data_IF_925149413839
#
_entry.id   IF_925149413839
#
_cell.length_a   1.000
_cell.length_b   1.000
_cell.length_c   1.000
_cell.angle_alpha   90.00
_cell.angle_beta   90.00
_cell.angle_gamma   90.00
#
_symmetry.space_group_name_H-M   'P 1'
#
loop_
_entity.id
_entity.type
_entity.pdbx_description
1 polymer ?
#
# COMPACT_ATOMS: atom_id res chain seq x y z
N UNK A 1 9.48 -16.98 -14.14
CA UNK A 1 8.70 -16.38 -12.83
C UNK A 1 7.40 -16.76 -13.19
N UNK A 2 6.77 -17.51 -12.07
CA UNK A 2 5.47 -18.13 -12.51
C UNK A 2 4.77 -16.92 -12.13
N UNK A 3 3.93 -16.49 -12.89
CA UNK A 3 3.69 -14.52 -12.52
C UNK A 3 1.74 -15.43 -11.58
N UNK A 4 2.13 -15.46 -9.93
CA UNK A 4 1.20 -15.00 -9.14
C UNK A 4 -0.10 -14.31 -9.60
N UNK A 5 -1.33 -14.16 -10.07
CA UNK A 5 -2.00 -13.39 -11.02
C UNK A 5 -2.29 -12.34 -9.68
N UNK A 6 -2.24 -11.19 -9.60
CA UNK A 6 -2.30 -10.27 -8.89
C UNK A 6 -3.39 -9.92 -8.47
N UNK A 7 -4.04 -10.52 -7.60
CA UNK A 7 -5.30 -10.29 -7.38
C UNK A 7 -6.01 -8.46 -7.43
N UNK A 8 -7.07 -8.23 -8.11
CA UNK A 8 -7.74 -6.98 -7.73
C UNK A 8 -7.71 -6.21 -5.77
N UNK A 9 -7.82 -7.44 -5.23
CA UNK A 9 -8.08 -6.78 -3.83
C UNK A 9 -7.07 -6.68 -3.05
N UNK A 10 -5.58 -7.44 -3.84
CA UNK A 10 -4.25 -6.69 -3.25
C UNK A 10 -3.63 -5.22 -3.54
N UNK A 11 -4.61 -4.90 -4.86
CA UNK A 11 -4.31 -3.57 -5.27
C UNK A 11 -5.10 -2.38 -4.67
N UNK A 12 -6.37 -2.84 -4.23
CA UNK A 12 -7.28 -2.24 -3.26
C UNK A 12 -6.49 -2.42 -1.82
N UNK A 13 -6.17 -2.97 -1.40
CA UNK A 13 -5.26 -3.45 -0.33
C UNK A 13 -3.72 -2.02 -0.33
N UNK A 14 -3.38 -2.56 -1.16
CA UNK A 14 -2.09 -1.69 -1.24
C UNK A 14 -2.40 -0.08 -1.24
N UNK A 15 -3.69 0.39 -2.15
CA UNK A 15 -4.34 1.45 -2.34
C UNK A 15 -4.26 2.04 -1.28
N UNK A 16 -5.46 1.82 -0.22
CA UNK A 16 -5.63 1.86 1.04
C UNK A 16 -4.62 1.84 2.08
N UNK A 17 -3.67 0.96 2.01
CA UNK A 17 -2.58 1.07 3.04
C UNK A 17 -1.74 2.00 2.51
N UNK A 18 -1.82 2.89 1.54
CA UNK A 18 -0.86 4.00 1.03
C UNK A 18 0.32 3.06 1.08
N UNK A 19 1.08 1.55 0.74
CA UNK A 19 1.89 0.98 0.65
C UNK A 19 2.25 0.16 -0.74
N UNK A 20 3.61 0.38 -1.17
CA UNK A 20 4.17 -0.43 -2.23
C UNK A 20 4.60 -2.00 -2.02
N UNK A 21 4.28 -2.78 -2.75
CA UNK A 21 4.23 -3.98 -2.71
C UNK A 21 5.86 -4.53 -2.72
N UNK A 22 5.97 -5.73 -1.64
CA UNK A 22 7.41 -5.87 -1.23
C UNK A 22 8.59 -6.11 -2.45
N UNK A 23 7.79 -6.78 -3.33
CA UNK A 23 8.62 -6.88 -4.76
C UNK A 23 9.20 -5.36 -5.45
N UNK A 24 8.59 -4.78 -5.15
CA UNK A 24 8.79 -3.24 -5.90
C UNK A 24 10.05 -2.92 -4.51
N UNK A 25 9.50 -2.65 -3.59
CA UNK A 25 10.91 -2.27 -2.27
C UNK A 25 12.02 -3.09 -2.67
N UNK A 26 11.83 -4.13 -3.21
CA UNK A 26 13.07 -4.94 -3.30
C UNK A 26 13.66 -4.03 -4.44
N UNK A 27 13.31 -3.71 -5.63
CA UNK A 27 13.90 -3.25 -6.35
C UNK A 27 14.10 -1.73 -6.11
N UNK A 28 13.58 -0.52 -5.61
CA UNK A 28 14.07 0.21 -4.90
C UNK A 28 15.20 0.13 -4.29
N UNK A 29 15.29 -0.81 -3.35
CA UNK A 29 16.51 -1.14 -3.14
C UNK A 29 17.91 -1.47 -3.72
N UNK A 30 17.41 -2.55 -4.58
CA UNK A 30 18.32 -3.19 -5.64
C UNK A 30 18.92 -2.38 -6.24
N UNK A 31 17.97 -1.04 -6.88
CA UNK A 31 18.27 0.57 -7.44
C UNK A 31 19.17 1.37 -6.32
N UNK A 32 19.03 1.31 -5.12
CA UNK A 32 19.89 2.32 -4.56
C UNK A 32 20.64 2.01 -4.28
N UNK A 33 21.35 0.44 -3.89
CA UNK A 33 22.46 -0.30 -4.06
C UNK A 33 23.17 -0.16 -5.19
N UNK A 34 22.86 0.20 -6.41
CA UNK A 34 23.48 0.41 -7.86
C UNK A 34 23.90 1.56 -7.65
N UNK A 35 23.21 2.77 -7.30
CA UNK A 35 23.63 4.03 -7.40
C UNK A 35 24.68 4.07 -6.20
N UNK A 36 24.88 3.65 -5.24
CA UNK A 36 25.38 3.55 -4.26
C UNK A 36 26.96 3.08 -4.70
N UNK A 37 27.06 2.02 -5.57
CA UNK A 37 28.06 1.23 -6.61
C UNK A 37 28.99 2.61 -7.31
N UNK A 38 27.99 2.90 -8.56
CA UNK A 38 28.57 4.03 -9.45
C UNK A 38 29.07 5.22 -8.98
N UNK A 39 28.49 5.27 -7.65
CA UNK A 39 29.18 6.55 -6.91
C UNK A 39 30.57 6.37 -6.12
N UNK A 40 30.89 5.50 -5.88
CA UNK A 40 31.99 4.90 -4.88
C UNK A 40 33.35 5.60 -5.55
N UNK A 41 34.22 5.85 -4.71
CA UNK A 41 35.85 6.48 -5.45
C UNK A 41 36.14 5.38 -6.97
N UNK A 42 36.91 5.32 -7.65
CA UNK A 42 37.20 4.98 -9.01
C UNK A 42 38.55 3.63 -8.13
N UNK A 43 39.29 4.58 -7.17
CA UNK A 43 40.06 3.79 -6.12
C UNK A 43 39.94 2.42 -5.59
N UNK A 44 38.44 2.00 -5.57
CA UNK A 44 38.01 1.11 -5.01
C UNK A 44 37.75 -0.19 -6.12
N UNK A 45 38.36 -1.08 -5.56
CA UNK A 45 38.02 -2.97 -6.68
C UNK A 45 36.87 -2.98 -6.48
N UNK A 46 36.07 -2.88 -5.99
CA UNK A 46 34.70 -2.93 -5.83
C UNK A 46 33.85 -2.07 -7.39
N UNK A 47 34.15 -0.98 -7.25
CA UNK A 47 33.93 -0.17 -8.81
C UNK A 47 34.34 -0.42 -9.78
N UNK A 48 35.77 -0.96 -10.21
CA UNK A 48 36.65 -1.56 -10.98
C UNK A 48 35.94 -2.82 -11.29
N UNK A 49 35.26 -3.98 -10.59
CA UNK A 49 34.98 -5.27 -10.69
C UNK A 49 33.46 -5.19 -11.70
N UNK A 50 32.88 -3.92 -10.47
CA UNK A 50 31.43 -3.56 -11.15
C UNK A 50 31.08 -2.90 -12.47
N UNK A 51 32.37 -1.95 -12.60
CA UNK A 51 32.55 -1.00 -13.91
C UNK A 51 32.57 -2.14 -14.96
N UNK A 52 33.72 -3.26 -14.80
CA UNK A 52 33.65 -4.23 -15.94
C UNK A 52 32.79 -5.52 -16.15
N UNK A 53 32.08 -5.56 -15.25
CA UNK A 53 30.96 -6.74 -15.10
C UNK A 53 29.69 -5.72 -16.29
N UNK A 54 29.54 -4.56 -15.89
CA UNK A 54 28.75 -3.77 -16.38
C UNK A 54 28.78 -3.54 -18.25
N UNK A 55 30.11 -3.23 -18.51
CA UNK A 55 30.55 -3.14 -19.78
C UNK A 55 30.23 -4.37 -20.43
N UNK A 56 30.84 -5.59 -19.85
CA UNK A 56 31.11 -6.84 -20.70
C UNK A 56 29.46 -7.07 -20.67
N UNK A 57 28.23 -6.49 -19.96
CA UNK A 57 26.67 -7.43 -20.12
C UNK A 57 26.55 -6.41 -21.10
N UNK A 58 26.79 -4.84 -21.37
CA UNK A 58 26.08 -4.20 -22.36
C UNK A 58 26.54 -4.67 -23.91
N UNK A 59 28.13 -5.09 -23.69
CA UNK A 59 28.68 -5.31 -24.74
C UNK A 59 28.17 -6.76 -25.31
N UNK A 60 28.66 -7.42 -24.59
CA UNK A 60 27.81 -9.31 -24.79
C UNK A 60 26.68 -10.09 -24.77
N UNK A 61 25.62 -8.85 -25.02
CA UNK A 61 24.63 -9.04 -24.66
C UNK A 61 24.18 -9.98 -23.77
N UNK A 62 24.14 -10.09 -22.17
CA UNK A 62 23.61 -10.44 -21.49
C UNK A 62 24.49 -11.30 -20.90
N UNK A 63 25.61 -11.81 -21.00
CA UNK A 63 26.61 -13.71 -20.76
C UNK A 63 26.48 -13.15 -19.01
N UNK A 64 26.14 -12.09 -18.69
CA UNK A 64 26.79 -11.80 -17.13
C UNK A 64 25.12 -12.80 -16.40
N UNK A 65 25.97 -13.28 -15.29
CA UNK A 65 24.54 -13.75 -14.44
C UNK A 65 24.78 -13.08 -13.05
N UNK A 66 23.45 -12.92 -12.62
CA UNK A 66 23.47 -11.90 -10.84
C UNK A 66 23.14 -10.77 -10.74
N UNK A 67 23.58 -9.92 -9.98
CA UNK A 67 23.23 -8.23 -9.76
C UNK A 67 22.57 -7.66 -11.15
N UNK A 68 24.11 -7.82 -12.41
CA UNK A 68 23.70 -6.82 -13.08
C UNK A 68 22.58 -6.72 -14.36
N UNK A 69 22.44 -7.84 -14.64
CA UNK A 69 21.33 -8.41 -15.35
C UNK A 69 20.18 -8.22 -14.48
N UNK A 70 20.46 -8.28 -13.35
CA UNK A 70 18.51 -7.84 -13.00
C UNK A 70 18.38 -6.52 -12.90
N UNK A 71 20.00 -5.33 -12.08
CA UNK A 71 19.65 -4.12 -12.32
C UNK A 71 19.49 -3.46 -13.41
N UNK A 72 20.15 -4.10 -14.79
CA UNK A 72 19.61 -3.54 -15.57
C UNK A 72 18.17 -3.26 -16.25
N UNK A 73 17.70 -4.95 -16.13
CA UNK A 73 16.49 -5.35 -16.56
C UNK A 73 15.11 -4.11 -15.54
N UNK A 74 15.44 -4.10 -14.33
CA UNK A 74 14.96 -2.90 -13.56
C UNK A 74 14.96 -1.35 -13.84
N UNK A 75 16.01 -1.38 -14.26
CA UNK A 75 16.26 -0.03 -15.11
C UNK A 75 15.32 0.08 -16.24
N UNK A 76 15.45 -0.56 -16.86
CA UNK A 76 14.79 -0.35 -18.46
C UNK A 76 13.50 -0.78 -17.76
N UNK A 77 12.68 -1.63 -16.83
CA UNK A 77 11.03 -1.30 -16.94
C UNK A 77 10.77 0.22 -15.99
N UNK A 78 11.89 0.59 -15.36
CA UNK A 78 11.45 1.72 -15.04
C UNK A 78 11.78 3.16 -15.67
N UNK A 79 12.53 2.87 -16.64
CA UNK A 79 12.90 3.89 -17.99
C UNK A 79 13.91 4.92 -17.58
N UNK A 80 14.82 4.34 -16.62
CA UNK A 80 15.71 4.72 -16.51
C UNK A 80 17.03 4.67 -16.67
N UNK A 81 17.34 4.27 -18.23
CA UNK A 81 18.38 4.12 -18.79
C UNK A 81 19.35 4.90 -19.60
N UNK A 82 18.40 5.87 -19.54
CA UNK A 82 18.87 7.48 -19.49
C UNK A 82 19.93 7.92 -18.75
N UNK A 83 19.74 7.76 -17.03
CA UNK A 83 20.83 7.49 -16.29
C UNK A 83 22.03 6.79 -16.62
N UNK A 84 21.81 5.71 -16.49
CA UNK A 84 22.62 4.31 -16.87
C UNK A 84 23.69 5.02 -18.35
N UNK A 85 23.30 5.54 -19.33
CA UNK A 85 24.25 6.04 -21.01
C UNK A 85 24.90 6.86 -20.23
N UNK A 86 24.77 8.09 -19.22
CA UNK A 86 25.20 9.23 -19.00
C UNK A 86 26.40 8.85 -17.95
N UNK A 87 26.12 8.12 -17.61
CA UNK A 87 26.91 6.81 -16.06
C UNK A 87 28.18 6.16 -17.05
N UNK A 88 27.98 5.39 -18.09
CA UNK A 88 28.80 4.64 -18.98
C UNK A 88 29.52 5.44 -19.68
N UNK A 89 28.99 6.59 -20.90
CA UNK A 89 29.44 7.48 -21.46
C UNK A 89 30.49 8.65 -20.90
N UNK A 90 29.71 9.27 -20.16
CA UNK A 90 31.04 10.55 -18.86
C UNK A 90 31.26 10.30 -18.07
N UNK A 91 31.06 8.55 -17.36
CA UNK A 91 31.08 8.93 -15.83
C UNK A 91 30.56 9.50 -15.04
N UNK A 92 29.09 10.30 -15.52
CA UNK A 92 28.49 11.31 -14.74
C UNK A 92 26.86 10.16 -13.73
N UNK A 93 26.67 10.21 -12.68
CA UNK A 93 26.05 9.76 -11.63
C UNK A 93 25.19 10.83 -10.99
N UNK A 94 23.62 10.81 -10.95
CA UNK A 94 23.56 11.56 -10.02
C UNK A 94 23.17 11.73 -8.57
N UNK A 95 23.57 12.43 -7.76
CA UNK A 95 24.13 12.70 -6.18
C UNK A 95 23.41 11.36 -5.37
N UNK A 96 23.65 11.36 -3.89
CA UNK A 96 23.27 10.20 -3.71
C UNK A 96 21.50 10.59 -3.28
N UNK A 97 20.92 12.02 -2.77
CA UNK A 97 19.92 12.50 -2.96
C UNK A 97 18.96 12.77 -4.21
N UNK A 98 19.59 12.68 -5.38
CA UNK A 98 18.55 12.84 -6.51
C UNK A 98 18.05 11.44 -6.67
N UNK A 99 19.30 10.62 -6.84
CA UNK A 99 19.24 9.18 -7.28
C UNK A 99 18.29 8.81 -6.23
N UNK A 100 18.12 8.82 -4.84
CA UNK A 100 16.54 8.20 -4.32
C UNK A 100 15.30 8.85 -5.01
N UNK A 101 15.28 10.29 -4.99
CA UNK A 101 14.28 10.68 -5.43
C UNK A 101 13.51 10.49 -6.90
N UNK A 102 14.59 9.94 -7.44
CA UNK A 102 14.45 9.30 -9.01
C UNK A 102 13.91 8.39 -9.25
N UNK A 103 14.50 7.44 -8.15
CA UNK A 103 13.72 6.43 -7.96
C UNK A 103 12.69 5.39 -7.06
N UNK A 104 12.60 6.33 -5.91
CA UNK A 104 11.27 6.15 -5.91
C UNK A 104 10.42 6.65 -6.48
N UNK A 105 10.23 7.98 -7.22
CA UNK A 105 9.11 8.44 -8.27
C UNK A 105 9.22 7.56 -9.50
N UNK A 106 9.93 7.21 -9.71
CA UNK A 106 9.86 6.55 -10.68
C UNK A 106 9.39 5.08 -10.36
N UNK A 107 9.60 3.91 -9.76
CA UNK A 107 9.00 3.52 -9.15
C UNK A 107 7.66 3.08 -8.68
N UNK A 108 7.32 4.50 -7.81
CA UNK A 108 6.05 4.48 -7.32
C UNK A 108 4.99 4.65 -8.37
N UNK A 109 5.49 5.58 -8.86
CA UNK A 109 4.79 5.95 -10.51
C UNK A 109 4.21 4.83 -11.34
N UNK A 110 4.97 4.41 -11.63
CA UNK A 110 4.85 3.06 -12.30
C UNK A 110 3.73 2.24 -11.47
N UNK A 111 3.94 1.44 -10.30
CA UNK A 111 2.94 0.93 -9.75
C UNK A 111 1.63 1.67 -9.21
N UNK A 112 1.43 2.93 -9.05
CA UNK A 112 -0.06 3.76 -8.94
C UNK A 112 -0.43 3.48 -10.25
N UNK A 113 0.49 4.00 -11.17
CA UNK A 113 -0.29 3.42 -12.64
C UNK A 113 -1.14 2.02 -13.37
N UNK A 114 -0.08 1.36 -12.91
CA UNK A 114 -0.40 -0.39 -13.19
C UNK A 114 -1.64 -0.64 -11.99
N UNK A 115 -1.51 0.02 -11.01
CA UNK A 115 -2.73 -0.29 -9.77
C UNK A 115 -3.94 0.18 -10.11
N UNK A 116 -3.86 1.67 -10.62
CA UNK A 116 -5.06 2.21 -11.18
C UNK A 116 -5.49 1.60 -12.54
N UNK A 117 -4.77 1.02 -13.65
CA UNK A 117 -5.40 0.82 -14.63
C UNK A 117 -6.03 -1.00 -14.57
N UNK A 118 -5.71 -1.74 -13.19
CA UNK A 118 -6.31 -2.77 -13.16
C UNK A 118 -7.48 -2.96 -12.47
N UNK A 119 -7.93 -1.68 -11.87
CA UNK A 119 -8.53 -1.07 -10.98
C UNK A 119 -10.27 -0.05 -11.73
N UNK A 120 -9.51 0.69 -12.71
CA UNK A 120 -10.28 1.21 -13.88
C UNK A 120 -11.54 0.59 -14.60
N UNK A 121 -11.63 -0.80 -14.13
CA UNK A 121 -12.91 -1.46 -14.59
C UNK A 121 -13.56 -2.60 -13.58
N UNK A 122 -13.38 -2.11 -12.58
CA UNK A 122 -13.72 -2.64 -11.29
C UNK A 122 -14.24 -2.36 -9.97
N UNK A 123 -14.92 -1.04 -10.30
CA UNK A 123 -15.40 -0.20 -8.78
C UNK A 123 -16.52 -1.08 -8.21
N UNK A 124 -15.72 -2.08 -7.66
CA UNK A 124 -17.11 -3.59 -6.59
C UNK A 124 -17.24 -2.74 -5.15
N UNK A 125 -16.41 -1.48 -4.63
CA UNK A 125 -16.32 -1.80 -3.32
C UNK A 125 -16.38 -0.17 -3.27
N UNK A 126 -16.72 0.78 -3.72
CA UNK A 126 -16.74 2.12 -3.78
C UNK A 126 -15.49 2.89 -3.07
N UNK A 127 -14.11 1.48 -2.70
CA UNK A 127 -13.24 2.24 -1.98
C UNK A 127 -12.43 3.07 -3.05
N UNK A 128 -11.82 5.02 -2.77
CA UNK A 128 -11.53 5.48 -3.61
C UNK A 128 -9.72 4.73 -3.78
N UNK A 129 -9.43 4.66 -4.72
CA UNK A 129 -8.42 4.44 -5.09
C UNK A 129 -7.04 5.58 -4.43
N UNK A 130 -6.47 5.57 -3.94
CA UNK A 130 -5.95 6.98 -3.99
C UNK A 130 -4.32 6.75 -4.47
N UNK A 131 -3.52 7.42 -5.33
CA UNK A 131 -1.71 7.79 -5.60
C UNK A 131 -1.31 7.12 -4.22
N UNK A 132 -0.80 6.59 -4.69
CA UNK A 132 0.58 5.26 -3.82
C UNK A 132 1.74 7.02 -3.54
N UNK A 133 2.17 7.38 -2.59
CA UNK A 133 3.15 8.42 -2.56
C UNK A 133 3.97 7.70 -1.56
N UNK A 134 5.24 7.59 -1.91
CA UNK A 134 6.23 6.69 -1.19
C UNK A 134 6.42 7.66 0.06
N UNK A 135 6.45 9.19 -0.28
CA UNK A 135 6.75 9.95 1.13
C UNK A 135 5.80 10.14 2.10
N UNK A 136 4.92 9.75 1.69
CA UNK A 136 3.57 9.24 2.84
C UNK A 136 2.61 8.12 3.65
N UNK A 137 3.20 7.70 4.37
CA UNK A 137 2.30 6.61 5.24
C UNK A 137 0.74 6.80 4.85
N UNK A 138 0.04 5.54 5.08
CA UNK A 138 -1.56 6.00 5.34
C UNK A 138 -1.76 6.75 6.65
N UNK A 139 -2.38 7.63 6.73
CA UNK A 139 -2.54 8.86 7.49
C UNK A 139 -2.72 8.05 8.98
N UNK A 140 -2.92 6.79 8.99
CA UNK A 140 -3.50 5.78 10.38
C UNK A 140 -1.92 5.58 10.81
N UNK A 141 -1.08 5.29 9.79
CA UNK A 141 0.43 4.76 10.29
C UNK A 141 1.05 5.95 10.38
N UNK A 142 1.24 7.14 10.42
CA UNK A 142 1.56 8.55 10.65
C UNK A 142 0.65 9.09 12.20
N UNK A 143 -0.48 8.67 12.04
CA UNK A 143 -1.25 8.89 13.30
C UNK A 143 -0.30 8.16 14.87
N UNK A 144 -0.24 7.02 14.28
CA UNK A 144 0.36 5.74 15.05
C UNK A 144 1.18 6.42 15.72
N UNK A 145 2.16 6.69 14.69
CA UNK A 145 3.74 6.95 15.10
C UNK A 145 3.63 7.53 15.75
N UNK A 146 2.83 9.01 15.70
CA UNK A 146 3.40 10.09 16.81
C UNK A 146 2.66 9.86 18.14
N UNK A 147 1.79 8.89 17.75
CA UNK A 147 0.74 7.87 18.86
C UNK A 147 1.08 6.83 19.31
N UNK A 148 2.02 6.38 20.28
CA UNK A 148 2.18 4.96 20.33
C UNK A 148 1.03 4.56 21.42
N UNK A 149 -0.06 4.83 22.08
CA UNK A 149 -0.93 3.87 23.03
C UNK A 149 -2.23 3.97 21.78
N UNK A 150 -2.04 4.10 20.61
CA UNK A 150 -3.03 4.02 19.56
C UNK A 150 -2.96 2.92 18.73
N UNK A 151 -1.79 2.71 18.20
CA UNK A 151 -1.08 1.74 17.75
C UNK A 151 -2.07 0.15 17.38
N UNK A 152 -2.66 -0.38 18.66
CA UNK A 152 -3.28 -1.40 18.37
C UNK A 152 -4.85 -0.86 17.96
N UNK A 153 -5.14 0.15 18.03
CA UNK A 153 -6.41 0.84 17.11
C UNK A 153 -6.01 0.62 15.53
N UNK A 154 -4.79 1.41 15.44
CA UNK A 154 -4.38 1.73 13.81
C UNK A 154 -4.80 0.15 13.18
N UNK A 155 -3.81 -0.73 13.97
CA UNK A 155 -3.84 -2.05 13.49
C UNK A 155 -4.89 -2.73 13.04
N UNK A 156 -5.87 -3.11 13.84
CA UNK A 156 -6.96 -3.54 14.02
C UNK A 156 -7.93 -2.65 12.89
N UNK A 157 -7.77 -1.73 12.83
CA UNK A 157 -8.45 -1.11 11.43
C UNK A 157 -7.67 -1.53 10.02
N UNK A 158 -6.52 -1.36 9.78
CA UNK A 158 -5.75 -1.81 8.46
C UNK A 158 -5.73 -2.94 8.32
N UNK A 159 -5.77 -3.87 9.51
CA UNK A 159 -6.34 -5.46 9.26
C UNK A 159 -7.52 -5.79 8.60
N UNK A 160 -8.43 -5.18 9.12
CA UNK A 160 -10.05 -4.60 8.99
C UNK A 160 -10.49 -4.64 7.81
N UNK A 161 -9.72 -3.45 6.61
CA UNK A 161 -9.61 -3.21 5.68
C UNK A 161 -9.43 -4.03 5.18
N UNK A 162 -8.02 -4.91 5.19
CA UNK A 162 -7.41 -5.89 4.55
C UNK A 162 -8.52 -6.96 4.27
N UNK A 163 -9.32 -7.56 5.56
CA UNK A 163 -10.26 -8.62 5.81
C UNK A 163 -11.13 -8.18 4.80
N UNK A 164 -11.70 -6.62 4.67
CA UNK A 164 -12.73 -6.40 3.99
C UNK A 164 -12.72 -6.85 2.52
N UNK A 165 -11.43 -5.90 1.88
CA UNK A 165 -11.51 -6.26 0.35
C UNK A 165 -10.83 -7.63 -0.46
N UNK A 166 -11.01 -7.99 0.75
CA UNK A 166 -9.82 -9.66 0.74
C UNK A 166 -11.56 -10.86 0.41
N UNK A 167 -11.29 -11.10 -0.72
CA UNK A 167 -12.79 -11.97 -1.41
C UNK A 167 -13.28 -13.62 -1.04
N UNK A 168 -11.35 -14.23 -1.10
CA UNK A 168 -11.50 -14.88 -1.36
C UNK A 168 -11.34 -16.75 -0.40
N UNK A 169 -11.52 -15.77 1.19
CA UNK A 169 -11.87 -16.55 2.27
C UNK A 169 -13.01 -16.62 3.42
N UNK A 170 -13.25 -17.65 2.79
CA UNK A 170 -14.55 -18.19 4.17
C UNK A 170 -13.89 -18.31 5.41
N UNK A 171 -14.50 -17.33 6.43
CA UNK A 171 -14.04 -17.42 8.08
C UNK A 171 -15.21 -17.28 8.64
N UNK A 172 -14.56 -18.44 9.93
CA UNK A 172 -16.07 -18.60 10.56
C UNK A 172 -15.70 -17.41 11.94
N UNK A 173 -16.58 -16.42 12.07
CA UNK A 173 -17.12 -15.79 13.01
C UNK A 173 -17.34 -15.98 14.33
N UNK A 174 -15.89 -15.64 15.17
CA UNK A 174 -15.77 -16.43 16.59
C UNK A 174 -16.91 -15.83 17.83
N UNK A 175 -17.26 -15.05 17.27
CA UNK A 175 -18.69 -14.91 17.97
C UNK A 175 -20.01 -15.55 17.81
N UNK A 176 -20.31 -15.65 16.82
CA UNK A 176 -21.73 -16.41 16.55
C UNK A 176 -21.65 -17.68 15.91
N UNK A 177 -20.25 -18.23 16.05
CA UNK A 177 -19.99 -19.44 14.89
C UNK A 177 -20.72 -19.12 13.16
N UNK A 178 -20.80 -18.15 12.55
CA UNK A 178 -21.25 -18.37 11.52
C UNK A 178 -20.36 -17.91 10.48
N UNK A 179 -20.17 -19.26 9.34
CA UNK A 179 -19.27 -19.11 8.28
C UNK A 179 -20.11 -18.25 7.12
N UNK A 180 -18.83 -17.24 7.15
CA UNK A 180 -19.17 -16.28 5.73
C UNK A 180 -17.68 -15.51 5.32
N UNK A 181 -18.40 -15.21 4.32
CA UNK A 181 -16.77 -15.02 2.68
C UNK A 181 -16.95 -13.54 3.23
N UNK A 182 -17.23 -12.45 3.96
CA UNK A 182 -16.64 -11.33 4.25
C UNK A 182 -16.87 -10.98 5.85
N UNK A 183 -15.87 -11.56 6.58
CA UNK A 183 -16.14 -11.23 8.29
C UNK A 183 -16.30 -9.83 8.84
N UNK A 184 -16.11 -9.14 7.68
CA UNK A 184 -15.85 -7.35 8.41
C UNK A 184 -17.36 -7.00 7.96
N UNK A 185 -18.10 -7.21 6.88
CA UNK A 185 -18.97 -7.15 6.72
C UNK A 185 -20.04 -7.53 7.66
N UNK A 186 -20.30 -8.71 7.92
CA UNK A 186 -20.79 -9.55 9.02
C UNK A 186 -20.68 -8.85 10.28
N UNK A 187 -19.33 -8.69 10.68
CA UNK A 187 -19.35 -8.28 11.77
C UNK A 187 -20.45 -6.80 12.21
N UNK A 188 -20.16 -5.83 11.38
CA UNK A 188 -20.69 -4.77 10.95
C UNK A 188 -21.77 -4.58 10.42
N UNK A 189 -22.19 -5.16 10.32
CA UNK A 189 -23.96 -5.13 10.01
C UNK A 189 -25.21 -6.33 10.24
N UNK A 190 -24.31 -7.58 10.48
CA UNK A 190 -25.38 -8.89 10.53
C UNK A 190 -24.64 -9.63 11.78
N UNK A 191 -23.89 -9.57 12.37
CA UNK A 191 -23.77 -10.38 13.81
C UNK A 191 -24.73 -10.27 15.10
N UNK A 192 -25.70 -10.95 15.37
CA UNK A 192 -26.74 -10.55 16.38
C UNK A 192 -25.83 -10.72 17.57
N UNK A 193 -24.60 -11.29 18.30
CA UNK A 193 -24.19 -10.92 19.33
C UNK A 193 -23.26 -9.38 19.18
N UNK A 194 -23.38 -9.34 17.93
CA UNK A 194 -22.53 -7.50 18.43
C UNK A 194 -23.36 -6.50 18.44
N UNK A 195 -24.97 -6.92 18.43
CA UNK A 195 -25.90 -5.94 18.06
C UNK A 195 -25.61 -4.59 19.05
N UNK A 196 -25.10 -4.48 20.38
CA UNK A 196 -25.37 -3.65 21.37
C UNK A 196 -24.34 -2.80 21.04
N UNK A 197 -22.88 -3.14 20.34
CA UNK A 197 -21.51 -3.02 20.07
C UNK A 197 -22.34 -2.00 18.63
N UNK A 198 -23.01 -2.45 18.01
CA UNK A 198 -23.51 -1.51 16.61
C UNK A 198 -23.79 -0.51 17.14
N UNK A 199 -25.26 -0.97 18.06
CA UNK A 199 -25.75 0.11 18.65
C UNK A 199 -25.03 1.81 18.79
N UNK A 200 -24.41 1.23 20.09
CA UNK A 200 -22.91 2.35 20.17
C UNK A 200 -21.99 2.89 19.03
N UNK A 201 -21.43 2.17 17.69
CA UNK A 201 -21.04 2.24 17.12
C UNK A 201 -21.80 3.75 16.33
N UNK A 202 -23.36 3.35 15.71
CA UNK A 202 -23.88 3.76 14.94
C UNK A 202 -24.63 5.47 15.69
N UNK A 203 -24.79 5.09 17.39
CA UNK A 203 -24.90 6.43 17.93
C UNK A 203 -23.65 7.29 17.43
N UNK A 204 -22.17 6.93 17.86
CA UNK A 204 -21.37 7.72 17.43
C UNK A 204 -20.93 8.13 15.77
N UNK A 205 -21.48 7.14 15.21
CA UNK A 205 -21.40 7.56 13.86
C UNK A 205 -22.26 9.14 13.56
N UNK A 206 -24.09 8.76 14.29
CA UNK A 206 -24.79 9.69 13.72
C UNK A 206 -24.22 11.51 14.75
N UNK A 207 -23.34 10.99 15.93
CA UNK A 207 -22.65 12.27 16.52
C UNK A 207 -21.32 12.88 15.61
N UNK A 208 -21.43 11.90 14.42
CA UNK A 208 -20.07 12.48 13.52
C UNK A 208 -20.58 13.08 12.52
N UNK A 209 -21.57 12.83 11.85
CA UNK A 209 -21.97 13.27 10.39
C UNK A 209 -23.43 13.54 10.39
N UNK A 210 -24.30 13.76 11.61
CA UNK A 210 -25.47 14.01 11.27
C UNK A 210 -26.49 12.72 11.43
N UNK A 211 -27.94 13.20 11.86
CA UNK A 211 -29.02 12.46 11.62
C UNK A 211 -29.32 12.30 9.93
N UNK A 212 -29.27 13.52 9.54
CA UNK A 212 -29.61 13.45 7.84
C UNK A 212 -28.85 12.83 7.09
N UNK A 213 -27.57 12.59 6.81
CA UNK A 213 -26.59 11.64 6.91
C UNK A 213 -26.56 10.24 7.13
N UNK A 214 -26.57 10.37 8.32
CA UNK A 214 -26.94 8.83 8.50
C UNK A 214 -28.30 8.42 8.12
N UNK A 215 -29.21 8.72 7.86
CA UNK A 215 -30.26 8.66 7.70
C UNK A 215 -30.41 7.64 5.97
N UNK A 216 -29.61 8.64 5.20
CA UNK A 216 -28.75 8.06 3.75
C UNK A 216 -27.91 7.06 3.90
N UNK A 217 -26.67 6.89 4.86
CA UNK A 217 -26.50 5.65 5.10
C UNK A 217 -26.74 4.38 5.44
N UNK A 218 -28.03 4.36 6.55
CA UNK A 218 -28.84 3.17 7.28
C UNK A 218 -29.60 2.22 5.61
N UNK A 219 -29.50 3.41 4.48
CA UNK A 219 -30.47 2.75 3.28
C UNK A 219 -29.67 2.25 2.25
N UNK A 220 -28.17 2.22 2.44
CA UNK A 220 -27.01 1.56 1.38
C UNK A 220 -26.81 0.01 1.89
N UNK A 221 -26.34 -0.72 1.05
CA UNK A 221 -26.68 -2.24 1.50
C UNK A 221 -24.99 -2.27 2.33
N UNK A 222 -24.94 -3.39 2.79
CA UNK A 222 -23.95 -3.98 4.27
C UNK A 222 -22.70 -3.81 3.52
N UNK A 223 -22.32 -3.37 2.40
CA UNK A 223 -21.05 -3.75 2.02
C UNK A 223 -21.01 -2.40 1.48
N UNK A 224 -21.95 -1.33 1.29
CA UNK A 224 -21.34 0.26 1.08
C UNK A 224 -21.33 1.30 2.27
N UNK A 225 -21.88 0.56 2.97
CA UNK A 225 -21.91 0.94 4.64
C UNK A 225 -20.70 0.66 5.26
N UNK A 226 -20.22 -0.56 4.81
CA UNK A 226 -19.04 -1.11 5.18
C UNK A 226 -17.70 -0.47 4.77
N UNK A 227 -17.51 -0.02 3.68
CA UNK A 227 -16.87 0.77 2.62
C UNK A 227 -16.96 1.97 3.32
N UNK A 228 -17.87 2.65 3.19
CA UNK A 228 -18.46 3.71 3.45
C UNK A 228 -17.72 4.41 5.08
N UNK A 229 -18.14 3.28 6.04
CA UNK A 229 -17.77 3.70 7.58
C UNK A 229 -15.83 3.09 7.49
N UNK A 230 -15.34 2.51 6.71
CA UNK A 230 -13.84 2.07 6.89
C UNK A 230 -13.12 3.58 6.04
N UNK A 231 -13.62 4.02 4.87
CA UNK A 231 -12.97 4.57 4.47
C UNK A 231 -13.05 6.16 5.29
N UNK A 232 -14.03 6.46 5.86
CA UNK A 232 -14.21 7.92 6.90
C UNK A 232 -13.22 7.68 8.58
N UNK A 233 -13.13 6.28 8.36
CA UNK A 233 -12.30 6.22 9.86
C UNK A 233 -10.70 5.90 9.19
N UNK A 234 -10.21 5.23 8.17
CA UNK A 234 -9.17 5.80 7.21
C UNK A 234 -8.72 6.72 6.86
N UNK A 235 -9.87 7.73 6.52
CA UNK A 235 -9.78 9.59 6.15
C UNK A 235 -8.81 10.64 7.25
N UNK A 236 -8.62 9.70 8.86
CA UNK A 236 -8.31 10.52 9.85
C UNK A 236 -7.38 11.52 9.40
N UNK A 237 -7.80 12.55 9.07
CA UNK A 237 -7.16 13.84 8.56
C UNK A 237 -7.60 14.99 9.61
N UNK A 238 -6.79 15.46 10.49
CA UNK A 238 -7.00 16.42 11.46
C UNK A 238 -8.56 16.42 12.50
N UNK A 239 -9.10 15.82 12.79
CA UNK A 239 -10.04 15.74 14.03
C UNK A 239 -10.15 14.17 14.69
N UNK A 240 -8.66 15.07 16.07
CA UNK A 240 -8.15 14.12 16.94
C UNK A 240 -9.09 13.00 17.62
N UNK A 241 -10.46 14.12 18.03
CA UNK A 241 -11.04 13.47 19.29
C UNK A 241 -12.58 13.16 18.68
N UNK A 242 -13.41 13.73 17.66
CA UNK A 242 -14.75 13.33 16.82
C UNK A 242 -13.87 11.34 16.39
N UNK A 243 -13.13 11.22 14.88
CA UNK A 243 -13.09 10.31 14.34
C UNK A 243 -12.20 9.52 15.17
N UNK A 244 -11.93 9.78 16.27
CA UNK A 244 -10.99 8.84 17.08
C UNK A 244 -11.62 7.87 17.92
N UNK A 245 -13.19 8.79 18.30
CA UNK A 245 -14.30 7.94 19.06
C UNK A 245 -15.00 6.83 18.12
N UNK A 246 -14.89 7.79 16.80
CA UNK A 246 -15.65 6.45 15.71
C UNK A 246 -14.52 5.00 15.47
N UNK A 247 -13.56 5.71 15.58
CA UNK A 247 -12.37 4.37 15.29
C UNK A 247 -12.91 3.67 16.70
N UNK A 248 -12.60 3.86 17.43
CA UNK A 248 -12.64 3.06 19.13
C UNK A 248 -14.00 2.38 19.01
N UNK A 249 -15.14 2.49 18.83
CA UNK A 249 -16.42 2.15 18.32
C UNK A 249 -16.24 0.56 17.63
N UNK A 250 -15.42 1.17 16.23
CA UNK A 250 -15.49 0.21 15.46
C UNK A 250 -15.02 -0.63 15.47
N UNK A 251 -13.47 -0.52 16.35
CA UNK A 251 -12.29 -1.68 16.98
C UNK A 251 -13.34 -2.60 17.84
N UNK A 252 -14.19 -1.94 18.54
CA UNK A 252 -14.68 -3.07 19.85
C UNK A 252 -15.62 -3.93 18.94
N UNK A 253 -16.30 -3.69 17.89
CA UNK A 253 -16.42 -4.65 16.26
C UNK A 253 -15.68 -5.81 16.20
N UNK A 254 -14.68 -5.10 15.43
CA UNK A 254 -13.95 -5.42 14.65
C UNK A 254 -12.33 -6.59 15.23
N UNK A 255 -12.31 -6.45 16.41
CA UNK A 255 -11.44 -7.37 16.94
C UNK A 255 -12.31 -8.37 17.48
#
# INVERSE_FOLDING_TARGET
>A
MQGYDRSISTDYCLSTLNTVPIVNELEIRKLTFFGQICRLNPKYLAKDIFNNRLIRHIELEGQCIGYIPDAYRILQKYDLMNVLRSYVQDGNFPTKREWKKIVERKVVMNITNEIQSRIKGNDQWGVTVHVIDSNNYSPLWRVAKDNPRIINVCKTILNSIGMFVSRQYVRECRHCCLKTVNLVIHKLCYCHLLEDKRKHLWTTLIECIGITEFSRFIHLSGLEQSASLLKMISETVDSYFVHFKLCKAAVCILN
#
